data_IF_402693714046
#
_entry.id   IF_402693714046
#
_cell.length_a   1.000
_cell.length_b   1.000
_cell.length_c   1.000
_cell.angle_alpha   90.00
_cell.angle_beta   90.00
_cell.angle_gamma   90.00
#
_symmetry.space_group_name_H-M   'P 1'
#
loop_
_entity.id
_entity.type
_entity.pdbx_description
1 polymer ?
#
# COMPACT_ATOMS: atom_id res chain seq x y z
N UNK A 1 -8.22 4.72 -12.99
CA UNK A 1 -9.00 5.84 -14.35
C UNK A 1 -7.78 6.17 -15.29
N UNK A 2 -8.07 5.06 -16.03
CA UNK A 2 -7.34 4.64 -17.27
C UNK A 2 -7.40 5.52 -18.32
N UNK A 3 -8.50 6.06 -18.66
CA UNK A 3 -8.71 6.91 -20.06
C UNK A 3 -8.05 8.21 -19.75
N UNK A 4 -8.11 8.73 -18.18
CA UNK A 4 -7.42 10.07 -17.72
C UNK A 4 -5.79 10.14 -17.84
N UNK A 5 -5.78 8.99 -17.46
CA UNK A 5 -4.11 8.83 -17.83
C UNK A 5 -3.78 8.73 -18.86
N UNK A 6 -4.16 8.20 -19.82
CA UNK A 6 -4.18 7.92 -21.03
C UNK A 6 -4.16 9.56 -21.62
N UNK A 7 -4.64 10.15 -21.46
CA UNK A 7 -5.08 11.63 -22.44
C UNK A 7 -3.83 12.55 -21.56
N UNK A 8 -3.98 12.60 -20.31
CA UNK A 8 -2.56 13.00 -19.71
C UNK A 8 -1.26 12.51 -19.83
N UNK A 9 -0.86 11.60 -20.50
CA UNK A 9 0.37 11.54 -20.50
C UNK A 9 1.00 10.55 -19.64
N UNK A 10 0.04 9.71 -18.48
CA UNK A 10 0.38 9.50 -17.14
C UNK A 10 0.22 7.81 -17.16
N UNK A 11 1.29 7.58 -16.21
CA UNK A 11 1.18 5.62 -15.88
C UNK A 11 0.16 5.21 -15.27
N UNK A 12 -0.02 4.14 -15.89
CA UNK A 12 -1.63 3.48 -15.23
C UNK A 12 -1.06 2.12 -14.98
N UNK A 13 -1.37 1.23 -13.65
CA UNK A 13 -1.14 0.18 -13.57
C UNK A 13 -2.05 -0.27 -12.82
N UNK A 14 -2.39 -1.61 -12.97
CA UNK A 14 -3.36 -2.60 -11.32
C UNK A 14 -2.31 -3.15 -10.91
N UNK A 15 -2.09 -2.95 -9.30
CA UNK A 15 -1.70 -4.13 -8.79
C UNK A 15 -2.27 -4.91 -7.25
N UNK A 16 -2.23 -6.04 -7.14
CA UNK A 16 -3.39 -6.87 -6.50
C UNK A 16 -3.39 -5.94 -5.27
N UNK A 17 -4.99 -6.01 -5.08
CA UNK A 17 -5.31 -5.18 -3.92
C UNK A 17 -6.08 -5.65 -2.18
N UNK A 18 -5.56 -7.31 -2.15
CA UNK A 18 -5.67 -7.49 -1.16
C UNK A 18 -4.74 -7.50 -0.35
N UNK A 19 -5.56 -7.31 1.04
CA UNK A 19 -4.98 -7.44 2.12
C UNK A 19 -4.05 -5.96 2.57
N UNK A 20 -4.21 -5.61 1.65
CA UNK A 20 -3.90 -3.22 1.44
C UNK A 20 -4.00 -2.66 2.67
N UNK A 21 -4.82 -2.76 3.44
CA UNK A 21 -5.28 -2.10 4.97
C UNK A 21 -4.83 -3.02 5.94
N UNK A 22 -4.60 -3.96 6.13
CA UNK A 22 -3.49 -5.21 6.71
C UNK A 22 -2.52 -5.05 6.73
N UNK A 23 -1.81 -5.27 5.76
CA UNK A 23 -0.26 -5.43 5.84
C UNK A 23 0.39 -4.09 5.84
N UNK A 24 1.82 -4.13 6.65
CA UNK A 24 2.90 -3.21 7.07
C UNK A 24 3.37 -2.81 6.09
N UNK A 25 2.96 -1.62 5.51
CA UNK A 25 4.08 -0.97 4.65
C UNK A 25 5.52 -0.79 4.68
N UNK A 26 5.80 -0.89 6.03
CA UNK A 26 7.06 -0.65 6.31
C UNK A 26 7.62 -2.80 6.02
N UNK A 27 7.36 -3.46 6.97
CA UNK A 27 8.02 -4.83 7.34
C UNK A 27 6.70 -6.18 6.57
N UNK A 28 5.71 -5.66 5.97
CA UNK A 28 5.13 -6.29 5.03
C UNK A 28 4.18 -7.24 6.05
N UNK A 29 4.72 -7.37 7.40
CA UNK A 29 3.27 -8.03 8.37
C UNK A 29 2.06 -7.69 8.05
N UNK A 30 1.06 -8.94 8.30
CA UNK A 30 0.07 -8.69 8.08
C UNK A 30 -0.88 -9.25 9.20
N UNK A 31 -1.77 -8.28 9.03
CA UNK A 31 -2.60 -8.22 10.48
C UNK A 31 -3.88 -8.00 10.36
N UNK A 32 -4.92 -8.76 10.29
CA UNK A 32 -6.16 -8.83 10.74
C UNK A 32 -7.12 -7.74 11.61
N UNK A 33 -7.48 -6.43 10.77
CA UNK A 33 -7.82 -5.78 11.53
C UNK A 33 -9.70 -5.15 11.65
N UNK A 34 -10.40 -4.77 12.01
CA UNK A 34 -11.63 -4.73 12.12
C UNK A 34 -11.56 -3.22 11.73
N UNK A 35 -12.53 -3.03 11.04
CA UNK A 35 -12.78 -1.85 9.91
C UNK A 35 -13.34 -0.63 10.97
N UNK A 36 -13.70 -0.39 12.35
CA UNK A 36 -13.58 0.43 13.46
C UNK A 36 -11.80 0.81 13.34
N UNK A 37 -10.73 0.26 13.34
CA UNK A 37 -9.41 0.81 13.97
C UNK A 37 -9.10 1.61 12.97
N UNK A 38 -8.41 2.90 13.24
CA UNK A 38 -8.71 3.75 12.34
C UNK A 38 -7.09 3.91 12.40
N UNK A 39 -5.99 3.24 13.17
CA UNK A 39 -4.95 3.70 13.33
C UNK A 39 -4.40 1.94 12.78
N UNK A 40 -3.02 2.33 12.35
CA UNK A 40 -2.22 0.90 11.99
C UNK A 40 -0.80 1.47 12.90
N UNK A 41 -1.01 0.01 13.47
CA UNK A 41 0.01 -0.03 14.68
C UNK A 41 0.44 -1.53 14.12
N UNK A 42 1.82 -1.67 13.62
CA UNK A 42 2.36 -2.69 13.21
C UNK A 42 2.82 -3.67 14.57
N UNK A 43 2.55 -4.84 15.01
CA UNK A 43 2.98 -5.36 16.09
C UNK A 43 4.49 -5.65 15.89
N UNK A 44 4.48 -6.22 14.66
CA UNK A 44 6.35 -6.88 14.26
C UNK A 44 7.86 -5.56 14.06
N UNK A 45 7.42 -4.44 13.42
CA UNK A 45 8.27 -3.29 13.19
C UNK A 45 7.67 -2.19 14.07
N UNK A 46 6.21 -1.82 15.15
CA UNK A 46 6.25 -0.92 15.95
C UNK A 46 5.66 0.37 14.89
N UNK A 47 5.67 0.24 13.55
CA UNK A 47 5.50 1.29 12.67
C UNK A 47 3.79 1.70 13.22
N UNK A 48 3.92 3.43 13.12
CA UNK A 48 2.05 3.56 13.20
C UNK A 48 1.87 4.47 12.22
N UNK A 49 0.73 4.92 11.61
CA UNK A 49 0.31 5.94 10.76
C UNK A 49 -1.47 5.40 10.88
N UNK A 50 -1.91 6.44 9.75
CA UNK A 50 -2.94 5.88 9.16
C UNK A 50 -3.41 4.91 8.83
N UNK A 51 -4.74 4.16 9.12
CA UNK A 51 -4.66 2.67 8.01
C UNK A 51 -4.86 3.55 6.64
N UNK A 52 -5.35 4.47 6.12
CA UNK A 52 -5.56 4.58 5.14
C UNK A 52 -4.61 5.18 3.93
N UNK A 53 -3.76 5.67 4.84
CA UNK A 53 -1.95 6.01 4.73
C UNK A 53 -1.19 4.39 4.68
N UNK A 54 -1.47 3.84 5.29
CA UNK A 54 -0.74 2.68 5.62
C UNK A 54 -1.27 1.79 4.29
N UNK A 55 -2.29 1.47 4.20
CA UNK A 55 -2.71 1.25 2.55
C UNK A 55 -2.10 1.87 1.30
N UNK A 56 -2.59 3.12 1.13
CA UNK A 56 -1.88 3.56 0.20
C UNK A 56 -0.49 3.24 -0.37
N UNK A 57 0.24 3.79 1.13
CA UNK A 57 2.09 3.24 0.85
C UNK A 57 1.97 1.79 0.55
N UNK A 58 1.43 0.43 1.18
CA UNK A 58 1.20 -0.99 0.58
C UNK A 58 0.87 -0.73 -1.23
N UNK A 59 0.30 0.33 -1.92
CA UNK A 59 -0.26 0.21 -2.95
C UNK A 59 1.05 0.65 -3.66
N UNK A 60 1.31 1.58 -3.13
CA UNK A 60 2.94 2.46 -4.15
C UNK A 60 3.81 1.38 -4.32
N UNK A 61 4.44 0.48 -2.86
CA UNK A 61 5.21 -0.45 -2.67
C UNK A 61 4.65 -1.41 -4.10
N UNK A 62 4.00 -2.01 -4.22
CA UNK A 62 3.44 -2.97 -4.90
C UNK A 62 3.59 -2.12 -6.30
N UNK A 63 3.54 -0.84 -6.24
CA UNK A 63 3.25 -0.01 -8.34
C UNK A 63 4.94 -0.36 -8.33
N UNK A 64 5.68 0.03 -7.30
CA UNK A 64 7.01 0.16 -7.38
C UNK A 64 8.41 -1.23 -8.09
N UNK A 65 7.61 -2.55 -7.20
CA UNK A 65 8.16 -3.37 -7.54
C UNK A 65 7.58 -4.30 -8.85
N UNK A 66 6.31 -3.85 -9.06
CA UNK A 66 5.57 -4.18 -10.32
C UNK A 66 6.61 -3.57 -11.81
N UNK A 67 7.32 -2.22 -11.79
CA UNK A 67 8.66 -1.53 -12.26
C UNK A 67 9.52 -1.77 -12.22
N UNK A 68 9.91 -2.72 -11.26
CA UNK A 68 11.66 -3.20 -11.62
C UNK A 68 12.42 -2.19 -10.30
N UNK A 69 11.84 -1.77 -9.33
CA UNK A 69 12.48 -0.59 -8.15
C UNK A 69 12.36 -1.40 -7.19
N UNK A 70 13.28 -1.58 -6.72
CA UNK A 70 13.51 -2.12 -5.17
C UNK A 70 13.10 -1.62 -4.13
N UNK A 71 12.35 -1.85 -3.17
CA UNK A 71 11.32 -1.41 -1.94
C UNK A 71 13.17 -1.42 -0.84
N UNK A 72 13.27 0.31 -1.25
CA UNK A 72 13.90 0.26 0.35
C UNK A 72 13.68 0.83 1.07
N UNK A 73 13.45 0.53 2.49
CA UNK A 73 12.86 0.24 3.64
C UNK A 73 13.20 0.95 4.84
#
# INVERSE_FOLDING_TARGET
MPYICWKKGKYYAKVDKNYTSQECPKCGHIKNKKLSYRKHICSSCRYQTNRDVAAAKVTINRGLIAVGRTFIN
#
